data_IF_044661507807
#
_entry.id   IF_044661507807
#
_cell.length_a   1.000
_cell.length_b   1.000
_cell.length_c   1.000
_cell.angle_alpha   90.00
_cell.angle_beta   90.00
_cell.angle_gamma   90.00
#
_symmetry.space_group_name_H-M   'P 1'
#
loop_
_entity.id
_entity.type
_entity.pdbx_description
1 polymer ?
#
# COMPACT_ATOMS: atom_id res chain seq x y z
N UNK A 1 -0.52 31.58 -4.49
CA UNK A 1 -1.08 30.92 -3.36
C UNK A 1 0.19 31.11 -2.54
N UNK A 2 -0.21 31.23 -0.83
CA UNK A 2 0.62 31.94 -0.30
C UNK A 2 1.96 30.97 -0.07
N UNK A 3 3.04 30.85 0.53
CA UNK A 3 4.30 29.97 0.54
C UNK A 3 4.29 29.42 1.83
N UNK A 4 3.17 29.61 2.32
CA UNK A 4 2.96 28.59 3.78
C UNK A 4 3.16 27.04 2.95
N UNK A 5 3.87 26.46 4.08
CA UNK A 5 3.52 24.82 4.41
C UNK A 5 2.52 24.64 5.33
N UNK A 6 1.85 24.07 4.81
CA UNK A 6 0.71 23.53 5.67
C UNK A 6 1.27 22.27 6.51
N UNK A 7 0.98 21.96 7.79
CA UNK A 7 1.23 20.52 8.77
C UNK A 7 0.51 19.52 8.11
N UNK A 8 0.42 18.47 8.60
CA UNK A 8 -0.49 16.98 7.98
C UNK A 8 -1.41 16.95 7.72
N UNK A 9 -2.07 17.23 9.35
CA UNK A 9 -3.50 17.55 10.12
C UNK A 9 -4.96 18.30 8.72
N UNK A 10 -3.69 19.36 8.25
CA UNK A 10 -4.29 20.48 7.70
C UNK A 10 -4.34 19.68 5.94
N UNK A 11 -3.44 19.26 5.91
CA UNK A 11 -3.54 18.68 4.15
C UNK A 11 -4.38 17.50 3.96
N UNK A 12 -4.18 16.82 4.94
CA UNK A 12 -5.09 15.49 4.59
C UNK A 12 -6.66 15.98 4.51
N UNK A 13 -7.17 17.05 5.16
CA UNK A 13 -8.56 17.68 5.09
C UNK A 13 -8.56 18.69 4.13
N UNK A 14 -7.55 19.43 3.30
CA UNK A 14 -7.57 20.19 2.47
C UNK A 14 -6.78 19.99 1.30
N UNK A 15 -5.60 19.36 1.08
CA UNK A 15 -4.95 19.10 -0.17
C UNK A 15 -6.19 19.01 -1.22
N UNK A 16 -5.93 18.90 -2.62
CA UNK A 16 -6.89 19.07 -3.69
C UNK A 16 -8.23 19.07 -3.67
N UNK A 17 -8.41 19.40 -2.32
CA UNK A 17 -9.98 19.78 -2.34
C UNK A 17 -10.20 21.82 -2.36
N UNK A 18 -10.61 22.23 -3.32
CA UNK A 18 -11.91 23.42 -3.40
C UNK A 18 -13.17 23.28 -3.52
N UNK A 19 -13.64 24.62 -2.59
CA UNK A 19 -14.98 24.71 -2.93
C UNK A 19 -15.50 24.92 -4.69
N UNK A 20 -16.41 23.93 -4.76
CA UNK A 20 -17.19 23.65 -6.23
C UNK A 20 -17.05 24.83 -7.12
N UNK A 21 -16.62 25.55 -8.50
CA UNK A 21 -16.86 26.90 -8.78
C UNK A 21 -17.94 26.90 -8.98
N UNK A 22 -19.22 26.30 -9.33
CA UNK A 22 -20.47 26.36 -10.13
C UNK A 22 -21.53 26.62 -8.97
N UNK A 23 -21.14 26.14 -7.79
CA UNK A 23 -22.34 25.91 -6.55
C UNK A 23 -21.92 26.28 -5.36
N UNK A 24 -20.50 26.38 -5.15
CA UNK A 24 -19.92 26.87 -4.12
C UNK A 24 -19.81 25.71 -2.94
N UNK A 25 -20.23 24.69 -3.27
CA UNK A 25 -19.96 23.45 -2.39
C UNK A 25 -19.04 23.11 -1.66
N UNK A 26 -18.94 23.00 -0.39
CA UNK A 26 -17.76 22.92 0.48
C UNK A 26 -17.26 21.53 0.17
N UNK A 27 -17.74 20.75 0.53
CA UNK A 27 -17.26 19.40 0.17
C UNK A 27 -17.40 18.67 -1.73
N UNK A 28 -16.30 17.58 -1.73
CA UNK A 28 -16.07 17.30 -3.27
C UNK A 28 -17.07 16.76 -3.73
N UNK A 29 -17.67 17.72 -4.64
CA UNK A 29 -19.23 16.75 -5.27
C UNK A 29 -18.52 15.41 -5.94
N UNK A 30 -19.38 14.22 -6.46
CA UNK A 30 -19.48 13.33 -6.88
C UNK A 30 -19.68 13.19 -8.33
N UNK A 31 -18.53 13.39 -9.27
CA UNK A 31 -19.07 13.33 -10.69
C UNK A 31 -19.47 11.91 -11.44
N UNK A 32 -20.68 11.41 -11.08
CA UNK A 32 -20.30 9.54 -11.03
C UNK A 32 -20.97 10.09 -13.18
N UNK A 33 -19.93 10.76 -13.67
CA UNK A 33 -19.95 10.64 -15.23
C UNK A 33 -19.00 10.17 -15.96
N UNK A 34 -19.34 9.60 -17.14
CA UNK A 34 -18.21 8.96 -18.46
C UNK A 34 -17.60 9.88 -18.73
N UNK A 35 -18.59 10.67 -19.04
CA UNK A 35 -17.81 11.41 -20.39
C UNK A 35 -17.97 13.13 -20.30
N UNK A 36 -16.76 13.89 -20.64
CA UNK A 36 -16.93 15.56 -20.83
C UNK A 36 -17.20 16.03 -21.91
N UNK A 37 -18.04 17.26 -22.18
CA UNK A 37 -18.28 18.12 -23.60
C UNK A 37 -16.77 18.77 -23.88
N UNK A 38 -16.02 18.86 -24.76
CA UNK A 38 -15.95 19.60 -24.95
C UNK A 38 -15.81 20.99 -25.92
N UNK A 39 -15.17 21.71 -25.60
CA UNK A 39 -15.28 23.63 -26.14
C UNK A 39 -16.04 23.30 -27.91
N UNK A 40 -14.93 22.77 -28.46
CA UNK A 40 -14.85 22.72 -29.79
C UNK A 40 -13.85 21.74 -30.73
N UNK A 41 -13.54 21.21 -31.90
CA UNK A 41 -12.66 20.31 -32.32
C UNK A 41 -11.66 20.70 -32.12
N UNK A 42 -10.75 21.94 -31.94
CA UNK A 42 -9.56 22.12 -31.75
C UNK A 42 -9.23 21.68 -30.14
N UNK A 43 -10.16 22.42 -29.05
CA UNK A 43 -10.05 21.37 -28.01
C UNK A 43 -9.95 20.72 -27.49
N UNK A 44 -10.93 19.70 -28.40
CA UNK A 44 -10.77 17.98 -28.37
C UNK A 44 -9.32 17.68 -28.96
N UNK A 45 -9.11 17.89 -29.98
CA UNK A 45 -7.69 17.43 -31.03
C UNK A 45 -6.33 17.71 -29.34
N UNK A 46 -6.64 19.33 -29.00
CA UNK A 46 -5.48 19.27 -27.88
C UNK A 46 -5.46 18.33 -26.53
N UNK A 47 -6.57 18.14 -26.38
CA UNK A 47 -6.76 17.27 -24.96
C UNK A 47 -6.09 15.77 -25.35
N UNK A 48 -6.65 15.90 -26.49
CA UNK A 48 -6.27 14.04 -26.69
C UNK A 48 -4.83 13.79 -27.51
N UNK A 49 -3.72 15.01 -27.61
CA UNK A 49 -2.49 15.12 -27.95
C UNK A 49 -2.02 15.47 -26.93
N UNK A 50 -2.37 15.53 -25.69
CA UNK A 50 -1.43 15.78 -24.18
C UNK A 50 -1.22 17.35 -24.23
N UNK A 51 -1.46 18.13 -25.04
CA UNK A 51 -1.64 19.47 -25.23
C UNK A 51 -2.26 20.63 -24.32
N UNK A 52 -3.09 20.06 -23.94
CA UNK A 52 -4.22 20.84 -23.00
C UNK A 52 -4.54 19.49 -21.71
N UNK A 53 -4.73 20.03 -20.50
CA UNK A 53 -4.56 19.14 -19.71
C UNK A 53 -6.51 19.42 -19.03
N UNK A 54 -6.97 18.13 -18.83
CA UNK A 54 -8.32 18.34 -18.78
C UNK A 54 -9.16 16.63 -18.80
N UNK A 55 -10.33 17.12 -18.54
CA UNK A 55 -11.02 15.34 -18.34
C UNK A 55 -11.55 15.64 -19.81
N UNK A 56 -11.39 14.17 -20.02
CA UNK A 56 -12.31 13.81 -21.61
C UNK A 56 -12.81 12.61 -21.32
N UNK A 57 -12.68 11.45 -20.41
CA UNK A 57 -13.59 10.45 -20.32
C UNK A 57 -12.65 9.95 -18.51
N UNK A 58 -13.84 9.22 -18.04
CA UNK A 58 -13.67 9.36 -16.74
C UNK A 58 -12.45 8.16 -16.45
N UNK A 59 -12.33 6.92 -16.61
CA UNK A 59 -11.37 6.23 -17.08
C UNK A 59 -9.85 6.85 -17.29
N UNK A 60 -9.67 7.84 -17.67
CA UNK A 60 -8.30 8.62 -17.64
C UNK A 60 -8.43 9.79 -16.43
N UNK A 61 -9.34 10.37 -16.12
CA UNK A 61 -9.32 11.54 -14.97
C UNK A 61 -10.86 11.69 -15.38
N UNK A 62 -11.19 11.96 -14.02
CA UNK A 62 -12.03 12.37 -13.20
C UNK A 62 -11.86 13.54 -12.03
N UNK A 63 -13.16 13.96 -12.01
CA UNK A 63 -12.77 15.34 -10.71
C UNK A 63 -12.65 14.77 -9.45
N UNK A 64 -13.58 14.22 -9.12
CA UNK A 64 -13.79 13.82 -7.72
C UNK A 64 -12.35 12.97 -7.29
N UNK A 65 -12.17 11.87 -8.71
CA UNK A 65 -10.85 10.87 -8.36
C UNK A 65 -9.28 11.69 -8.58
N UNK A 66 -9.83 13.16 -9.68
CA UNK A 66 -8.48 13.95 -9.45
C UNK A 66 -8.09 14.69 -7.66
N UNK A 67 -8.94 14.94 -7.07
CA UNK A 67 -9.19 15.19 -5.57
C UNK A 67 -8.04 14.07 -4.65
N UNK A 68 -8.75 13.36 -4.84
CA UNK A 68 -8.09 11.92 -4.15
C UNK A 68 -6.20 12.02 -3.91
N UNK A 69 -6.27 11.84 -5.78
CA UNK A 69 -4.67 11.47 -6.45
C UNK A 69 -4.16 12.89 -6.12
N UNK A 70 -4.48 14.03 -5.87
CA UNK A 70 -3.66 15.44 -5.56
C UNK A 70 -3.44 15.22 -3.94
N UNK A 71 -4.46 14.95 -3.05
CA UNK A 71 -4.21 14.45 -1.86
C UNK A 71 -3.73 13.66 -1.59
N UNK A 72 -3.52 12.60 -2.14
CA UNK A 72 -2.64 10.84 -1.78
C UNK A 72 -0.96 11.97 -1.84
N UNK A 73 -1.04 12.11 -2.99
CA UNK A 73 0.23 12.82 -3.79
C UNK A 73 0.30 13.70 -2.39
N UNK A 74 0.15 14.63 -2.49
CA UNK A 74 0.74 15.84 -0.95
C UNK A 74 1.22 15.41 -0.07
N UNK A 75 0.26 14.21 0.66
CA UNK A 75 0.14 13.64 1.90
C UNK A 75 1.73 13.13 1.97
N UNK A 76 2.05 11.82 0.78
CA UNK A 76 3.26 11.53 0.87
C UNK A 76 4.46 12.37 0.29
N UNK A 77 3.91 13.46 0.25
CA UNK A 77 5.28 14.19 -0.42
C UNK A 77 5.62 14.27 -2.13
N UNK A 78 5.05 13.89 -2.74
CA UNK A 78 5.18 13.00 -4.51
C UNK A 78 5.20 14.84 -5.41
N UNK A 79 5.00 13.95 -6.47
CA UNK A 79 5.23 15.53 -7.82
C UNK A 79 3.66 15.15 -7.91
N UNK A 80 3.20 13.61 -8.36
CA UNK A 80 1.96 13.30 -8.88
C UNK A 80 1.33 11.92 -8.60
N UNK A 81 0.17 11.59 -8.74
CA UNK A 81 -0.18 9.96 -8.41
C UNK A 81 -1.27 10.01 -9.26
N UNK A 82 -1.73 8.85 -9.93
CA UNK A 82 -2.95 8.06 -10.34
C UNK A 82 -3.47 6.78 -9.22
N UNK A 83 -4.77 6.97 -9.29
CA UNK A 83 -5.66 6.26 -8.75
C UNK A 83 -6.19 4.98 -9.57
N UNK A 84 -6.15 3.68 -8.95
CA UNK A 84 -6.60 2.40 -9.38
C UNK A 84 -7.86 1.67 -8.79
N UNK A 85 -8.35 0.94 -9.15
CA UNK A 85 -9.88 -0.29 -9.03
C UNK A 85 -9.28 -0.51 -7.76
N UNK A 86 -7.87 -1.03 -7.70
CA UNK A 86 -7.37 -1.92 -6.42
C UNK A 86 -6.00 -1.45 -5.98
N UNK A 87 -4.99 -1.91 -5.08
CA UNK A 87 -4.07 -2.64 -4.44
C UNK A 87 -3.24 -3.14 -5.26
N UNK A 88 -3.68 -4.21 -5.95
CA UNK A 88 -3.37 -5.12 -6.94
C UNK A 88 -3.13 -4.30 -8.27
N UNK A 89 -4.34 -3.32 -8.34
CA UNK A 89 -3.96 -2.96 -10.12
C UNK A 89 -2.84 -1.73 -9.48
N UNK A 90 -3.09 -1.33 -8.52
CA UNK A 90 -1.61 -0.31 -8.79
C UNK A 90 -0.25 -0.93 -8.63
N UNK A 91 -0.11 -2.01 -7.84
CA UNK A 91 1.05 -2.94 -8.85
C UNK A 91 1.31 -3.18 -9.79
N UNK A 92 0.16 -3.69 -10.86
CA UNK A 92 0.22 -3.98 -11.64
C UNK A 92 0.71 -2.20 -12.58
N UNK A 93 0.12 -0.87 -12.11
CA UNK A 93 0.41 0.19 -12.80
C UNK A 93 0.96 1.41 -12.61
N UNK A 94 2.40 0.14 -11.56
CA UNK A 94 3.59 1.34 -11.01
C UNK A 94 4.32 0.09 -11.96
N UNK A 95 4.45 -1.01 -12.04
CA UNK A 95 5.76 -1.90 -12.66
C UNK A 95 4.82 -2.30 -14.66
N UNK A 96 4.09 -2.09 -15.25
CA UNK A 96 3.65 -1.96 -16.19
C UNK A 96 4.73 -0.49 -17.13
N UNK A 97 5.29 0.11 -16.87
CA UNK A 97 5.72 0.85 -17.88
C UNK A 97 6.75 1.24 -17.72
N UNK A 98 7.81 0.06 -16.44
CA UNK A 98 9.35 0.02 -16.51
C UNK A 98 9.52 -1.48 -17.25
N UNK A 99 8.45 -2.33 -17.14
CA UNK A 99 8.58 -3.63 -17.87
C UNK A 99 7.96 -4.70 -19.10
N UNK A 100 8.99 -5.13 -19.94
CA UNK A 100 8.88 -5.71 -20.97
C UNK A 100 8.70 -7.02 -21.16
N UNK A 101 8.21 -8.05 -21.35
CA UNK A 101 8.14 -9.31 -21.19
C UNK A 101 9.94 -9.88 -21.70
N UNK A 102 10.54 -10.91 -20.47
CA UNK A 102 11.54 -11.40 -20.54
C UNK A 102 11.95 -10.48 -19.20
N UNK A 103 12.00 -9.60 -18.79
CA UNK A 103 12.10 -8.37 -17.62
C UNK A 103 12.25 -9.15 -16.19
N UNK A 104 12.41 -8.62 -15.54
CA UNK A 104 12.76 -9.19 -14.03
C UNK A 104 12.49 -7.85 -12.61
N UNK A 105 11.78 -8.03 -11.61
CA UNK A 105 12.42 -7.21 -10.78
C UNK A 105 12.60 -7.99 -9.83
N UNK A 106 13.17 -7.42 -8.15
CA UNK A 106 13.44 -7.83 -7.22
C UNK A 106 12.32 -7.13 -6.10
N UNK A 107 11.78 -8.41 -5.48
CA UNK A 107 10.97 -8.07 -4.48
C UNK A 107 11.50 -8.91 -3.11
N UNK A 108 11.01 -8.51 -1.92
CA UNK A 108 11.24 -8.71 -0.48
C UNK A 108 10.73 -9.66 -0.45
N UNK A 109 10.87 -11.09 0.30
CA UNK A 109 10.19 -12.17 0.56
C UNK A 109 9.40 -11.57 1.53
N UNK A 110 9.09 -10.71 2.10
CA UNK A 110 8.22 -10.33 4.01
C UNK A 110 7.59 -9.45 2.79
N UNK A 111 6.21 -9.68 2.45
CA UNK A 111 5.06 -9.09 1.70
C UNK A 111 3.74 -9.44 2.27
N UNK A 112 2.78 -8.66 1.43
CA UNK A 112 1.71 -9.74 1.75
C UNK A 112 1.36 -10.82 0.78
N UNK A 113 0.46 -11.68 0.82
CA UNK A 113 0.62 -13.16 0.35
C UNK A 113 0.04 -13.21 -1.14
N UNK A 114 -1.14 -12.00 -1.06
CA UNK A 114 -1.47 -11.48 -2.27
C UNK A 114 -0.63 -11.07 -2.83
N UNK A 115 0.12 -10.01 -2.97
CA UNK A 115 1.03 -9.76 -3.64
C UNK A 115 2.14 -10.82 -4.25
N UNK A 116 2.44 -12.02 -3.17
CA UNK A 116 3.20 -12.41 -3.74
C UNK A 116 2.72 -14.09 -4.67
N UNK A 117 1.71 -14.07 -4.50
CA UNK A 117 0.67 -14.53 -5.36
C UNK A 117 0.92 -14.07 -7.01
N UNK A 118 0.20 -12.77 -6.84
CA UNK A 118 0.20 -11.88 -7.89
C UNK A 118 1.42 -11.78 -8.43
N UNK A 119 3.09 -12.18 -7.77
CA UNK A 119 3.80 -11.68 -8.25
C UNK A 119 4.52 -13.13 -9.29
N UNK A 120 4.14 -14.54 -8.36
CA UNK A 120 4.64 -15.54 -8.42
C UNK A 120 4.25 -16.05 -10.01
N UNK A 121 2.35 -15.83 -10.02
CA UNK A 121 1.39 -16.10 -11.07
C UNK A 121 0.93 -15.19 -12.25
N UNK A 122 0.19 -14.47 -11.87
CA UNK A 122 -0.27 -13.28 -12.48
C UNK A 122 0.36 -12.77 -13.93
N UNK A 123 1.64 -12.45 -13.17
CA UNK A 123 2.77 -11.48 -13.89
C UNK A 123 3.59 -12.33 -14.85
N UNK A 124 3.47 -13.59 -14.72
CA UNK A 124 3.94 -14.62 -15.61
C UNK A 124 3.41 -14.64 -17.52
N UNK A 125 1.62 -14.33 -17.07
CA UNK A 125 1.01 -14.10 -18.60
C UNK A 125 1.20 -12.51 -18.93
N UNK A 126 2.40 -11.43 -18.58
CA UNK A 126 2.89 -10.64 -18.72
C UNK A 126 4.44 -10.69 -19.08
N UNK A 127 4.87 -12.04 -19.17
CA UNK A 127 6.21 -12.40 -19.74
C UNK A 127 7.32 -12.18 -18.46
N UNK A 128 6.70 -11.42 -17.18
CA UNK A 128 7.47 -10.70 -16.39
C UNK A 128 8.13 -11.52 -15.10
N UNK A 129 9.08 -11.90 -14.72
CA UNK A 129 9.76 -12.38 -13.86
C UNK A 129 10.02 -12.07 -12.16
N UNK A 130 9.31 -12.31 -10.71
CA UNK A 130 9.76 -11.85 -10.31
C UNK A 130 11.30 -12.56 -9.11
N UNK A 131 11.96 -11.93 -8.32
CA UNK A 131 12.93 -12.60 -8.02
C UNK A 131 12.80 -12.37 -6.42
N UNK A 132 12.06 -12.99 -5.35
CA UNK A 132 12.40 -13.15 -3.60
C UNK A 132 13.37 -12.92 -3.26
N UNK A 133 13.89 -11.85 -2.64
CA UNK A 133 15.05 -11.99 -1.73
C UNK A 133 14.77 -11.33 -0.30
N UNK A 134 15.25 -11.74 0.92
CA UNK A 134 14.93 -11.19 2.23
C UNK A 134 16.27 -10.07 2.38
N UNK A 135 15.34 -8.78 2.41
CA UNK A 135 16.12 -7.97 2.66
C UNK A 135 17.32 -7.32 3.86
N UNK A 136 16.96 -8.64 4.50
CA UNK A 136 18.01 -8.72 5.62
C UNK A 136 19.17 -8.64 5.50
N UNK A 137 19.24 -9.78 3.94
CA UNK A 137 20.57 -9.77 3.20
C UNK A 137 20.87 -8.99 1.95
N UNK A 138 21.57 -8.04 2.57
CA UNK A 138 21.42 -6.81 1.44
C UNK A 138 23.28 -7.43 0.26
N UNK A 139 23.42 -8.22 0.47
CA UNK A 139 24.33 -8.73 -0.40
C UNK A 139 23.86 -9.90 -1.29
N UNK A 140 22.78 -10.64 -1.00
CA UNK A 140 22.12 -11.17 -1.57
C UNK A 140 20.84 -10.52 -2.72
N UNK A 141 20.88 -9.26 -1.48
CA UNK A 141 19.77 -8.25 -2.78
C UNK A 141 20.46 -7.66 -3.71
N UNK A 142 21.82 -7.46 -3.59
CA UNK A 142 22.98 -7.17 -4.91
C UNK A 142 22.93 -8.30 -5.57
N UNK A 143 22.99 -9.26 -5.73
CA UNK A 143 23.43 -10.47 -6.32
C UNK A 143 22.33 -10.63 -7.23
N UNK A 144 20.93 -10.85 -6.46
CA UNK A 144 19.33 -10.70 -7.14
C UNK A 144 19.48 -9.50 -8.66
N UNK A 145 19.99 -8.91 -8.64
CA UNK A 145 19.75 -7.52 -9.54
C UNK A 145 20.68 -8.37 -10.63
N UNK A 146 20.22 -8.23 -12.28
CA UNK A 146 21.12 -8.12 -13.34
C UNK A 146 20.42 -7.36 -14.65
N UNK A 147 20.84 -7.63 -15.78
CA UNK A 147 20.98 -6.49 -16.75
C UNK A 147 18.96 -6.12 -17.41
N UNK A 148 18.13 -7.22 -17.08
CA UNK A 148 16.78 -7.57 -17.02
C UNK A 148 16.32 -6.73 -16.01
N UNK A 149 16.90 -6.43 -15.13
CA UNK A 149 15.91 -6.20 -13.58
C UNK A 149 15.76 -4.34 -13.85
N UNK A 150 14.66 -4.32 -13.75
CA UNK A 150 13.71 -3.50 -13.31
C UNK A 150 13.03 -2.42 -12.54
N UNK A 151 13.06 -3.27 -11.27
CA UNK A 151 12.74 -2.16 -10.38
C UNK A 151 12.67 -3.17 -8.70
N UNK A 152 13.12 -2.90 -7.98
CA UNK A 152 13.00 -3.45 -6.49
C UNK A 152 11.74 -2.82 -5.75
N UNK A 153 10.83 -3.95 -5.03
CA UNK A 153 10.26 -3.46 -4.61
C UNK A 153 9.98 -4.39 -3.28
N UNK A 154 9.42 -3.94 -2.01
CA UNK A 154 9.28 -3.31 -0.66
C UNK A 154 7.63 -3.81 -0.30
N UNK A 155 7.45 -3.75 0.71
CA UNK A 155 6.63 -3.14 1.97
C UNK A 155 6.92 -2.36 3.49
N UNK A 156 6.42 -1.36 3.46
CA UNK A 156 7.61 0.03 4.47
C UNK A 156 7.43 -0.80 5.79
N UNK A 157 5.83 -1.51 5.87
CA UNK A 157 5.88 -2.58 7.13
C UNK A 157 4.87 -3.56 6.76
N UNK A 158 5.45 -4.51 6.69
CA UNK A 158 5.65 -6.35 6.24
C UNK A 158 3.18 -6.34 6.68
N UNK A 159 2.90 -7.06 6.49
CA UNK A 159 1.90 -7.90 6.36
C UNK A 159 2.52 -9.44 6.19
N UNK A 160 2.34 -10.36 7.09
CA UNK A 160 1.78 -9.97 8.78
C UNK A 160 2.81 -9.74 10.01
N UNK A 161 3.75 -9.87 9.09
CA UNK A 161 4.54 -9.99 10.42
C UNK A 161 5.23 -9.09 11.38
N UNK A 162 4.74 -7.95 11.08
CA UNK A 162 5.14 -6.48 11.33
C UNK A 162 6.82 -6.00 11.49
N UNK A 163 7.27 -6.33 10.44
CA UNK A 163 8.93 -6.42 9.78
C UNK A 163 8.73 -4.84 9.41
N UNK A 164 10.15 -4.15 9.58
CA UNK A 164 10.07 -2.62 9.14
C UNK A 164 11.47 -3.15 8.12
N UNK A 165 10.96 -2.72 6.80
CA UNK A 165 11.98 -2.95 5.41
C UNK A 165 13.53 -1.15 6.14
N UNK A 166 14.15 -2.06 6.03
CA UNK A 166 15.26 -0.87 5.90
C UNK A 166 15.48 -0.30 4.82
N UNK A 167 14.70 0.74 4.39
CA UNK A 167 14.32 1.67 3.45
C UNK A 167 15.56 2.50 2.22
N UNK A 168 16.22 3.09 3.19
CA UNK A 168 17.85 3.71 2.88
C UNK A 168 18.23 3.06 2.03
N UNK A 169 18.32 1.38 2.83
CA UNK A 169 19.47 0.22 2.18
C UNK A 169 19.10 -0.24 0.82
N UNK A 170 17.73 -0.47 0.81
CA UNK A 170 17.30 -0.58 -0.22
C UNK A 170 17.55 0.27 -1.35
N UNK A 171 16.98 1.52 -1.33
CA UNK A 171 17.19 1.91 -2.03
C UNK A 171 18.77 2.44 -2.39
N UNK A 172 19.48 2.83 -2.01
CA UNK A 172 21.12 2.81 -2.20
C UNK A 172 21.70 1.45 -3.07
N UNK A 173 21.08 0.42 -2.71
CA UNK A 173 21.29 -0.63 -3.78
C UNK A 173 20.39 -0.53 -4.98
N UNK A 174 18.96 -0.26 -4.82
CA UNK A 174 18.40 -0.23 -6.30
C UNK A 174 19.13 0.82 -7.00
N UNK A 175 19.30 2.22 -6.53
CA UNK A 175 19.55 3.27 -6.86
C UNK A 175 21.68 3.22 -7.44
N UNK A 176 21.97 2.35 -6.95
CA UNK A 176 23.74 2.06 -7.72
C UNK A 176 23.33 1.48 -8.75
N UNK A 177 22.32 0.48 -9.00
CA UNK A 177 22.10 -0.19 -10.40
C UNK A 177 21.19 0.60 -10.84
N UNK A 178 20.96 1.68 -10.99
CA UNK A 178 20.19 2.43 -11.79
C UNK A 178 18.54 2.03 -12.16
N UNK A 179 18.20 1.72 -11.04
CA UNK A 179 16.66 1.28 -10.53
C UNK A 179 16.00 1.74 -9.77
N UNK A 180 14.36 2.14 -9.59
CA UNK A 180 13.89 2.77 -9.03
C UNK A 180 13.48 1.93 -7.76
N UNK A 181 13.47 2.17 -6.25
CA UNK A 181 12.33 1.16 -5.21
C UNK A 181 10.91 2.05 -5.08
N UNK A 182 10.32 1.03 -5.34
CA UNK A 182 8.80 1.20 -4.91
C UNK A 182 8.24 0.24 -3.99
N UNK A 183 7.31 1.21 -2.81
CA UNK A 183 7.22 0.56 -1.61
C UNK A 183 5.92 0.84 -1.15
N UNK A 184 5.09 -0.47 -1.47
CA UNK A 184 4.00 -0.33 -0.83
C UNK A 184 3.69 0.22 0.40
N UNK A 185 3.21 1.51 0.60
CA UNK A 185 3.23 1.87 2.03
C UNK A 185 1.42 2.06 2.74
N UNK A 186 0.80 1.22 2.12
CA UNK A 186 -0.37 0.39 2.73
C UNK A 186 -0.46 0.39 3.72
N UNK A 187 0.28 -0.23 5.10
CA UNK A 187 0.14 -0.59 6.24
C UNK A 187 0.19 0.62 7.04
N UNK A 188 1.64 1.35 6.42
CA UNK A 188 2.20 2.28 7.18
C UNK A 188 1.31 3.70 7.66
N UNK A 189 0.69 4.12 5.83
CA UNK A 189 0.09 5.39 5.42
C UNK A 189 1.00 6.46 5.53
N UNK A 190 0.55 7.64 4.87
CA UNK A 190 1.82 8.73 4.42
C UNK A 190 1.47 9.24 6.09
N UNK A 191 1.05 8.93 7.18
CA UNK A 191 1.01 9.54 8.15
C UNK A 191 2.07 8.69 9.19
N UNK A 192 2.37 7.71 9.38
CA UNK A 192 3.84 6.63 10.24
C UNK A 192 4.40 6.96 9.38
N UNK A 193 4.58 6.69 7.63
CA UNK A 193 5.98 6.31 7.34
C UNK A 193 5.76 7.24 5.66
N UNK A 194 6.25 8.32 5.35
CA UNK A 194 6.82 8.87 4.26
C UNK A 194 8.09 8.30 3.46
N UNK A 195 7.95 7.35 2.63
CA UNK A 195 9.29 6.55 2.08
C UNK A 195 10.00 6.93 0.83
N UNK A 196 9.69 8.63 0.71
CA UNK A 196 9.68 9.73 -0.32
C UNK A 196 10.77 9.62 0.39
N UNK A 197 11.30 10.01 1.72
CA UNK A 197 12.19 11.09 2.52
C UNK A 197 13.28 9.82 3.20
N UNK A 198 13.20 8.69 2.74
CA UNK A 198 14.21 7.21 3.05
C UNK A 198 14.58 6.65 1.84
N UNK A 199 14.22 7.31 0.44
CA UNK A 199 14.97 7.12 -1.09
C UNK A 199 14.04 6.15 -2.23
N UNK A 200 12.79 5.82 -1.66
CA UNK A 200 11.71 5.51 -2.80
C UNK A 200 11.31 6.02 -3.63
N UNK A 201 11.03 6.20 -4.42
CA UNK A 201 10.71 6.55 -5.77
C UNK A 201 9.54 6.26 -6.26
N UNK A 202 9.04 5.39 -6.38
CA UNK A 202 7.28 5.11 -6.40
C UNK A 202 6.63 4.21 -5.37
N UNK A 203 5.28 5.27 -4.56
CA UNK A 203 4.51 4.27 -3.74
C UNK A 203 3.29 3.65 -3.87
N UNK A 204 3.38 2.51 -3.84
CA UNK A 204 2.17 1.82 -4.08
C UNK A 204 0.95 1.97 -2.65
N UNK A 205 -0.73 1.59 -3.33
CA UNK A 205 -1.00 1.66 -1.56
C UNK A 205 -2.51 0.99 -2.32
N UNK A 206 -2.86 0.28 -1.45
CA UNK A 206 -4.14 -0.46 -1.29
C UNK A 206 -4.72 0.88 -0.48
N UNK A 207 -5.69 1.72 -1.41
CA UNK A 207 -6.47 3.14 -0.90
C UNK A 207 -7.87 2.08 -0.14
N UNK A 208 -8.05 0.87 -0.08
CA UNK A 208 -9.11 -0.24 0.35
C UNK A 208 -9.07 -0.11 2.11
N UNK A 209 -7.53 0.18 2.46
CA UNK A 209 -6.78 -0.29 4.17
C UNK A 209 -7.33 0.90 4.98
N UNK A 210 -6.30 1.49 5.33
CA UNK A 210 -6.75 2.66 6.21
C UNK A 210 -6.62 3.79 5.64
N UNK A 211 -5.94 3.89 4.57
CA UNK A 211 -6.69 5.47 3.99
C UNK A 211 -8.58 5.46 3.59
N UNK A 212 -9.15 4.35 3.60
CA UNK A 212 -10.81 4.75 3.56
C UNK A 212 -10.79 4.38 5.15
N UNK A 213 -10.40 3.40 5.68
CA UNK A 213 -10.59 3.09 6.51
C UNK A 213 -11.85 2.45 7.65
N UNK A 214 -12.66 2.40 6.97
CA UNK A 214 -14.32 1.59 7.18
C UNK A 214 -14.45 0.81 6.33
N UNK A 215 -13.95 -0.25 5.59
CA UNK A 215 -14.40 -1.45 4.98
C UNK A 215 -15.48 -0.86 4.16
N UNK A 216 -15.04 -0.02 3.53
CA UNK A 216 -16.18 0.39 2.03
C UNK A 216 -16.12 0.50 0.89
N UNK A 217 -14.62 0.83 0.76
CA UNK A 217 -14.97 1.23 -0.44
C UNK A 217 -13.15 0.57 -1.02
N UNK A 218 -12.99 -0.02 -2.38
CA UNK A 218 -12.00 -0.65 -2.38
C UNK A 218 -11.30 0.32 -3.77
N UNK A 219 -9.50 0.40 -3.79
CA UNK A 219 -9.16 1.42 -4.44
C UNK A 219 -7.29 0.83 -4.16
N UNK A 220 -7.06 2.05 -5.39
CA UNK A 220 -5.56 1.55 -5.01
C UNK A 220 -4.67 3.45 -5.68
N UNK A 221 -3.57 3.39 -5.34
CA UNK A 221 -3.18 4.43 -5.77
C UNK A 221 -1.71 4.16 -5.91
N UNK A 222 -0.53 4.84 -6.91
CA UNK A 222 0.51 4.92 -7.68
C UNK A 222 0.91 6.28 -7.06
N UNK A 223 2.05 6.49 -6.60
CA UNK A 223 2.32 8.11 -5.99
C UNK A 223 3.37 8.04 -6.68
N UNK A 224 3.90 9.15 -7.33
CA UNK A 224 5.45 9.45 -8.27
C UNK A 224 6.14 10.56 -7.77
N UNK A 225 7.54 9.94 -7.02
CA UNK A 225 8.03 11.33 -6.41
C UNK A 225 9.01 12.22 -7.43
N UNK A 226 8.74 12.02 -8.32
CA UNK A 226 9.00 13.13 -9.83
C UNK A 226 10.30 13.37 -9.96
N UNK A 227 11.41 12.41 -9.23
CA UNK A 227 12.73 12.86 -9.32
C UNK A 227 13.91 11.69 -9.50
N UNK A 228 12.99 10.53 -10.13
CA UNK A 228 14.17 9.75 -10.76
C UNK A 228 13.72 9.75 -12.23
N UNK A 229 15.43 9.42 -13.17
CA UNK A 229 15.62 10.15 -13.96
C UNK A 229 15.09 8.92 -14.99
N UNK A 230 14.38 8.76 -15.25
CA UNK A 230 13.92 7.55 -16.65
C UNK A 230 14.38 7.53 -17.70
N UNK A 231 15.80 8.11 -17.87
CA UNK A 231 16.31 8.12 -19.32
C UNK A 231 18.20 7.32 -18.77
N UNK A 232 18.36 7.88 -17.83
CA UNK A 232 19.56 8.36 -17.48
C UNK A 232 20.42 6.79 -18.02
N UNK A 233 19.20 5.55 -17.67
CA UNK A 233 19.74 4.01 -17.53
C UNK A 233 19.50 3.22 -18.98
N UNK A 234 18.66 3.99 -19.32
CA UNK A 234 18.51 3.28 -21.11
C UNK A 234 17.45 2.44 -20.81
N UNK A 235 17.34 1.86 -19.41
CA UNK A 235 16.36 0.79 -19.13
C UNK A 235 14.78 0.86 -19.23
N UNK A 236 14.10 2.01 -19.21
CA UNK A 236 12.53 2.74 -19.39
C UNK A 236 12.20 3.24 -20.44
N UNK A 237 12.20 3.00 -21.61
CA UNK A 237 12.02 3.23 -23.12
C UNK A 237 10.72 3.77 -23.66
N UNK A 238 10.19 2.88 -22.50
CA UNK A 238 8.67 3.42 -22.78
C UNK A 238 8.26 4.75 -22.41
N UNK A 239 8.86 5.24 -21.42
CA UNK A 239 8.79 6.63 -20.68
C UNK A 239 10.11 7.85 -21.39
N UNK A 240 11.17 7.23 -21.66
CA UNK A 240 11.95 8.20 -22.34
C UNK A 240 12.14 8.00 -24.13
N UNK A 241 11.72 6.71 -24.57
CA UNK A 241 11.65 7.33 -26.10
C UNK A 241 10.42 7.73 -26.73
N UNK A 242 10.38 7.88 -27.91
CA UNK A 242 8.91 7.64 -28.78
C UNK A 242 7.83 7.30 -28.60
N UNK A 243 6.65 7.37 -28.39
CA UNK A 243 5.86 6.76 -28.15
C UNK A 243 4.98 6.95 -29.49
N UNK A 244 4.81 5.34 -29.74
CA UNK A 244 3.87 4.81 -30.96
C UNK A 244 2.62 5.35 -31.00
N UNK A 245 1.76 6.17 -29.65
CA UNK A 245 0.31 5.59 -29.28
C UNK A 245 0.25 7.39 -28.91
N UNK A 246 1.50 8.40 -29.37
CA UNK A 246 1.30 10.00 -29.07
C UNK A 246 2.22 10.30 -29.56
N UNK A 247 2.16 9.61 -31.15
CA UNK A 247 2.79 10.71 -32.24
C UNK A 247 3.99 10.72 -31.94
N UNK A 248 4.99 9.79 -31.23
CA UNK A 248 6.53 10.15 -31.35
C UNK A 248 6.72 10.86 -29.98
N UNK A 249 6.02 11.51 -29.01
CA UNK A 249 6.16 11.98 -27.75
C UNK A 249 6.83 11.29 -26.73
N UNK A 250 7.37 11.76 -26.22
CA UNK A 250 8.36 11.46 -25.51
C UNK A 250 8.08 11.89 -23.71
N UNK A 251 7.48 10.97 -23.13
CA UNK A 251 7.28 11.40 -22.03
C UNK A 251 7.82 12.24 -20.97
N UNK A 252 9.59 11.44 -20.59
CA UNK A 252 10.27 12.46 -20.02
C UNK A 252 10.42 14.07 -20.09
N UNK A 253 10.74 14.03 -21.53
CA UNK A 253 10.93 15.37 -22.64
C UNK A 253 9.82 15.96 -22.19
N UNK A 254 8.91 15.64 -22.19
CA UNK A 254 7.43 16.84 -22.50
C UNK A 254 7.25 16.91 -20.77
N UNK A 255 7.19 16.00 -19.88
CA UNK A 255 6.76 16.12 -18.86
C UNK A 255 7.68 16.36 -17.36
N UNK A 256 8.78 15.97 -18.07
CA UNK A 256 9.64 16.26 -16.73
C UNK A 256 9.49 15.51 -15.79
N UNK A 257 9.41 15.78 -14.18
CA UNK A 257 9.49 15.02 -13.06
C UNK A 257 7.49 14.58 -12.95
N UNK A 258 6.83 14.91 -13.94
CA UNK A 258 5.51 13.84 -13.72
C UNK A 258 5.57 13.16 -14.96
N UNK A 259 6.46 12.82 -15.83
CA UNK A 259 6.41 11.54 -16.96
C UNK A 259 5.36 10.18 -16.56
N UNK A 260 6.58 9.66 -15.44
CA UNK A 260 5.65 8.34 -14.68
C UNK A 260 4.22 8.64 -14.96
N UNK A 261 3.89 10.41 -13.82
CA UNK A 261 2.41 9.80 -13.34
C UNK A 261 1.19 10.06 -14.88
N UNK A 262 1.77 11.18 -15.61
CA UNK A 262 0.80 11.06 -17.32
C UNK A 262 1.49 9.66 -18.27
N UNK A 263 2.20 9.29 -18.31
CA UNK A 263 2.48 7.50 -18.91
C UNK A 263 1.34 6.39 -18.22
N UNK A 264 0.81 6.93 -16.83
CA UNK A 264 0.21 5.92 -16.08
C UNK A 264 -1.16 6.36 -16.36
N UNK A 265 -1.60 7.84 -16.53
CA UNK A 265 -2.91 8.20 -16.72
C UNK A 265 -2.70 7.91 -18.37
N UNK A 266 -2.02 8.09 -18.74
CA UNK A 266 -2.62 8.48 -20.66
C UNK A 266 -2.45 6.91 -21.37
N UNK A 267 -1.46 6.19 -20.69
CA UNK A 267 -1.57 4.59 -21.28
C UNK A 267 -2.07 3.63 -20.83
N UNK A 268 -1.63 3.65 -19.08
CA UNK A 268 -1.38 2.18 -18.22
C UNK A 268 -3.02 2.17 -18.34
N UNK A 269 -3.86 3.47 -17.57
CA UNK A 269 -4.94 3.50 -16.60
C UNK A 269 -5.97 2.86 -18.68
N UNK A 270 -5.65 4.02 -19.67
CA UNK A 270 -6.48 4.06 -20.70
C UNK A 270 -6.56 2.55 -21.33
N UNK A 271 -5.38 2.24 -21.31
CA UNK A 271 -5.30 0.97 -22.18
C UNK A 271 -5.09 -0.57 -20.92
N UNK A 272 -5.43 -0.33 -20.65
CA UNK A 272 -5.57 -1.45 -18.97
C UNK A 272 -7.06 -1.60 -18.35
N UNK A 273 -7.78 -0.59 -18.27
CA UNK A 273 -8.64 0.21 -18.14
C UNK A 273 -9.07 -0.15 -16.48
N UNK A 274 -7.93 -0.04 -15.87
CA UNK A 274 -7.56 -0.29 -14.37
C UNK A 274 -8.61 0.71 -13.07
N UNK A 275 -9.29 2.21 -13.55
CA UNK A 275 -9.17 3.21 -13.36
C UNK A 275 -10.48 3.21 -11.77
N UNK A 276 -10.37 3.73 -10.91
CA UNK A 276 -10.80 4.05 -9.73
C UNK A 276 -12.28 4.38 -10.16
N UNK A 277 -13.22 4.19 -9.31
CA UNK A 277 -14.85 4.58 -9.75
C UNK A 277 -14.78 5.79 -8.57
N UNK A 278 -15.55 6.90 -9.06
CA UNK A 278 -15.71 8.15 -8.43
C UNK A 278 -16.50 7.59 -6.66
N UNK A 279 -17.06 7.47 -6.60
CA UNK A 279 -18.00 7.13 -5.34
C UNK A 279 -16.95 6.59 -3.95
N UNK A 280 -16.21 5.70 -4.87
CA UNK A 280 -15.18 4.61 -4.02
C UNK A 280 -13.90 5.80 -3.72
N UNK A 281 -13.07 6.48 -4.95
CA UNK A 281 -12.59 7.73 -4.07
C UNK A 281 -13.36 8.63 -3.17
N UNK A 282 -14.37 9.07 -3.12
CA UNK A 282 -15.26 10.54 -1.99
C UNK A 282 -15.35 9.18 -0.96
N UNK A 283 -15.73 8.31 -0.74
CA UNK A 283 -15.44 7.42 0.81
C UNK A 283 -14.08 7.19 0.90
N UNK A 284 -13.28 7.29 0.52
CA UNK A 284 -11.39 7.59 0.47
C UNK A 284 -11.06 8.91 1.12
N UNK A 285 -11.18 9.99 0.36
CA UNK A 285 -11.26 10.88 0.77
C UNK A 285 -12.10 11.44 2.15
N UNK A 286 -13.07 10.92 2.54
CA UNK A 286 -14.11 10.83 3.96
C UNK A 286 -13.18 10.80 5.11
N UNK A 287 -12.71 8.84 4.49
CA UNK A 287 -11.78 8.62 5.44
C UNK A 287 -10.59 9.05 6.02
N UNK A 288 -9.79 9.76 4.78
CA UNK A 288 -8.24 10.37 4.74
C UNK A 288 -8.82 11.44 5.56
N UNK A 289 -9.48 12.37 6.31
CA UNK A 289 -9.87 13.54 6.36
C UNK A 289 -9.92 13.26 8.06
N UNK A 290 -9.64 12.10 8.42
CA UNK A 290 -9.39 11.43 10.15
C UNK A 290 -8.39 10.71 10.20
N UNK A 291 -7.47 10.53 9.42
CA UNK A 291 -6.48 9.40 8.89
C UNK A 291 -5.47 9.48 10.37
N UNK A 292 -4.77 10.98 10.80
CA UNK A 292 -3.96 10.58 11.33
C UNK A 292 -4.99 10.45 12.76
N UNK A 293 -6.35 10.66 13.51
CA UNK A 293 -6.52 10.67 14.47
C UNK A 293 -6.96 9.09 14.32
N UNK A 294 -7.25 8.23 13.56
CA UNK A 294 -7.54 7.00 13.22
C UNK A 294 -6.25 5.99 13.66
N UNK A 295 -4.77 6.65 13.02
CA UNK A 295 -3.84 5.68 13.31
C UNK A 295 -3.28 6.01 14.45
N UNK A 296 -3.40 7.04 15.16
CA UNK A 296 -3.09 7.60 17.06
C UNK A 296 -3.55 6.01 17.38
N UNK A 297 -5.12 6.26 17.16
CA UNK A 297 -6.04 5.23 18.41
C UNK A 297 -5.51 3.64 18.08
N UNK A 298 -5.08 3.65 16.48
CA UNK A 298 -4.94 2.16 16.16
C UNK A 298 -3.38 2.10 16.84
N UNK A 299 -2.83 2.60 16.43
CA UNK A 299 -1.14 2.57 17.16
C UNK A 299 -1.43 2.56 18.50
N UNK A 300 -2.03 3.37 19.64
CA UNK A 300 -2.35 3.18 20.59
C UNK A 300 -2.79 1.89 21.16
N UNK A 301 -3.56 1.85 20.42
CA UNK A 301 -4.70 -0.09 20.88
C UNK A 301 -3.48 -0.72 20.75
N UNK A 302 -3.00 -0.86 19.45
CA UNK A 302 -2.16 -1.84 19.26
C UNK A 302 -1.30 -2.20 20.14
N UNK A 303 -0.30 -1.47 20.65
CA UNK A 303 0.85 -1.31 21.21
C UNK A 303 0.14 -1.65 22.83
N UNK A 304 -0.76 -1.45 23.06
CA UNK A 304 -1.66 -2.41 24.65
C UNK A 304 -1.84 -3.29 24.52
N UNK A 305 -2.59 -3.87 23.13
CA UNK A 305 -2.76 -5.32 23.72
C UNK A 305 -1.89 -5.91 23.07
N UNK A 306 -0.67 -5.63 22.38
CA UNK A 306 0.67 -6.50 21.99
C UNK A 306 1.44 -6.62 23.36
N UNK A 307 1.48 -5.48 24.19
CA UNK A 307 2.13 -5.51 25.37
C UNK A 307 1.54 -6.38 26.54
N UNK A 308 0.19 -6.72 26.35
CA UNK A 308 -0.97 -7.36 27.34
C UNK A 308 -0.47 -9.28 27.14
N UNK A 309 -0.17 -9.30 25.89
CA UNK A 309 -0.50 -10.36 24.80
C UNK A 309 1.36 -10.84 25.06
N UNK A 310 2.09 -9.95 25.13
CA UNK A 310 3.72 -10.78 25.40
C UNK A 310 3.61 -11.41 26.78
N UNK A 311 2.82 -10.65 27.65
CA UNK A 311 3.15 -11.22 29.14
C UNK A 311 2.10 -12.19 29.36
N UNK A 312 0.92 -12.88 28.45
CA UNK A 312 0.40 -13.86 28.48
C UNK A 312 0.70 -15.29 28.49
N UNK A 313 0.53 -16.29 29.67
CA UNK A 313 1.19 -17.39 29.27
C UNK A 313 0.41 -18.97 28.28
N UNK A 314 -0.31 -18.28 27.83
CA UNK A 314 -1.10 -19.12 26.44
C UNK A 314 -0.27 -18.73 25.18
N UNK A 315 0.59 -17.40 25.21
CA UNK A 315 1.31 -17.15 23.93
C UNK A 315 2.67 -17.22 24.19
N UNK A 316 3.34 -17.73 23.04
CA UNK A 316 4.85 -18.10 23.12
C UNK A 316 5.36 -16.95 21.98
N UNK A 317 5.36 -15.87 21.19
CA UNK A 317 6.01 -14.85 20.97
C UNK A 317 4.90 -13.73 20.44
N UNK A 318 5.48 -12.62 20.60
CA UNK A 318 4.40 -11.73 19.62
C UNK A 318 5.31 -10.65 18.45
N UNK A 319 4.91 -10.67 17.72
CA UNK A 319 5.35 -9.91 16.39
C UNK A 319 5.02 -8.92 15.84
N UNK A 320 5.58 -7.79 17.00
CA UNK A 320 5.04 -6.28 16.60
C UNK A 320 6.29 -5.02 16.66
N UNK A 321 6.12 -4.37 15.50
CA UNK A 321 7.84 -3.53 15.75
C UNK A 321 7.94 -2.56 16.77
N UNK A 322 6.39 -2.18 17.41
CA UNK A 322 5.97 -1.35 18.47
C UNK A 322 6.16 -1.91 19.71
N UNK A 323 6.73 -2.62 19.65
CA UNK A 323 7.50 -3.61 21.13
C UNK A 323 8.67 -3.10 21.47
N UNK A 324 9.43 -2.55 22.64
CA UNK A 324 10.98 -2.31 23.08
C UNK A 324 11.46 -3.37 23.09
N UNK A 325 11.20 -4.86 22.76
CA UNK A 325 11.71 -6.22 22.93
C UNK A 325 11.90 -6.86 21.29
N UNK A 326 10.98 -5.92 20.35
CA UNK A 326 10.87 -6.09 18.82
C UNK A 326 12.10 -6.26 18.22
N UNK A 327 12.85 -6.93 17.72
CA UNK A 327 14.10 -6.51 17.12
C UNK A 327 13.82 -5.59 15.82
N UNK A 328 12.78 -5.31 15.08
CA UNK A 328 12.49 -4.18 14.24
C UNK A 328 12.23 -2.72 15.06
N UNK A 329 12.06 -2.58 16.67
CA UNK A 329 11.81 -1.37 17.23
C UNK A 329 12.95 -0.06 16.94
N UNK A 330 14.25 -0.55 16.58
CA UNK A 330 15.32 0.46 16.11
C UNK A 330 14.41 1.21 14.74
N UNK A 331 14.47 0.25 13.99
CA UNK A 331 13.97 0.65 12.73
C UNK A 331 12.37 1.31 12.46
N UNK A 332 11.62 1.21 13.45
CA UNK A 332 10.30 1.41 13.82
C UNK A 332 10.59 2.57 14.25
N UNK A 333 10.87 3.27 15.15
CA UNK A 333 11.64 4.64 15.64
C UNK A 333 12.52 5.62 14.49
N UNK A 334 12.63 5.00 13.45
CA UNK A 334 13.66 5.52 12.69
C UNK A 334 12.59 6.09 10.88
N UNK A 335 11.92 4.98 11.09
CA UNK A 335 11.15 4.89 9.55
C UNK A 335 9.16 5.54 9.86
N UNK A 336 9.33 4.84 11.20
CA UNK A 336 7.78 5.07 11.27
C UNK A 336 7.32 6.04 12.89
N UNK A 337 8.45 6.96 13.29
CA UNK A 337 8.47 8.10 14.94
C UNK A 337 7.14 7.91 15.40
N UNK A 338 6.07 7.73 14.42
CA UNK A 338 4.57 8.37 14.91
C UNK A 338 3.83 6.71 15.38
N UNK A 339 4.07 5.52 15.13
CA UNK A 339 3.77 3.93 15.63
C UNK A 339 4.02 3.21 14.63
N UNK A 340 3.87 1.73 14.63
CA UNK A 340 4.36 0.57 13.79
C UNK A 340 3.06 0.02 13.28
N UNK A 341 2.01 0.93 12.74
CA UNK A 341 1.28 0.07 12.59
C UNK A 341 -0.16 -0.93 13.36
N UNK A 342 -0.96 -0.70 13.09
CA UNK A 342 -2.31 -1.90 13.61
C UNK A 342 -2.21 -3.43 13.58
N UNK A 343 -1.35 -3.82 12.89
CA UNK A 343 -1.09 -5.40 11.93
C UNK A 343 -0.32 -5.99 12.87
N UNK A 344 -0.26 -6.94 13.45
CA UNK A 344 0.80 -7.72 13.78
C UNK A 344 0.31 -9.40 14.33
N UNK A 345 1.39 -10.20 14.77
CA UNK A 345 1.20 -11.31 14.37
C UNK A 345 1.44 -12.26 16.27
N UNK A 346 0.86 -12.99 16.66
CA UNK A 346 1.30 -13.54 17.65
C UNK A 346 1.34 -15.25 17.57
N UNK A 347 2.28 -16.05 18.15
CA UNK A 347 2.27 -17.25 18.40
C UNK A 347 1.59 -17.96 19.25
N UNK A 348 0.55 -18.97 19.32
CA UNK A 348 -0.04 -19.87 20.54
C UNK A 348 0.73 -21.13 20.99
N UNK A 349 0.94 -21.17 22.16
CA UNK A 349 1.70 -22.48 22.21
C UNK A 349 1.44 -23.94 22.37
N UNK A 350 -0.16 -24.07 22.40
CA UNK A 350 -1.01 -25.06 21.80
C UNK A 350 -1.39 -25.58 19.68
N UNK A 351 -1.12 -24.61 18.93
CA UNK A 351 -0.54 -24.86 18.14
C UNK A 351 -1.74 -24.41 17.01
N UNK A 352 -1.51 -25.76 16.26
CA UNK A 352 -3.30 -25.16 14.98
C UNK A 352 -4.60 -25.19 15.75
N UNK A 353 -5.17 -26.32 16.91
CA UNK A 353 -5.84 -26.36 17.21
C UNK A 353 -6.52 -25.24 18.27
N UNK A 354 -5.31 -24.72 19.32
CA UNK A 354 -5.82 -23.64 19.55
C UNK A 354 -6.21 -22.48 18.97
N UNK A 355 -5.75 -22.25 18.18
CA UNK A 355 -5.68 -21.07 17.18
C UNK A 355 -7.21 -21.14 16.20
N UNK A 356 -7.27 -22.40 15.79
CA UNK A 356 -8.75 -22.58 15.28
C UNK A 356 -10.06 -22.01 16.38
N UNK A 357 -9.56 -22.70 17.61
CA UNK A 357 -10.61 -22.47 18.28
C UNK A 357 -10.76 -20.88 19.13
N UNK A 358 -9.61 -20.00 19.50
CA UNK A 358 -8.95 -19.24 19.26
C UNK A 358 -10.44 -18.12 18.68
N UNK A 359 -9.85 -18.05 17.31
CA UNK A 359 -10.95 -17.46 15.67
C UNK A 359 -12.44 -17.67 16.01
N UNK A 360 -12.96 -18.93 16.96
CA UNK A 360 -14.12 -19.12 16.95
C UNK A 360 -14.94 -18.65 18.10
N UNK A 361 -13.69 -18.42 19.50
CA UNK A 361 -14.34 -18.05 20.36
C UNK A 361 -14.47 -16.69 20.69
N UNK A 362 -13.86 -15.58 20.03
CA UNK A 362 -14.11 -14.49 20.22
C UNK A 362 -15.40 -13.82 19.60
N UNK A 363 -15.91 -12.90 20.52
CA UNK A 363 -16.87 -12.09 20.35
C UNK A 363 -16.84 -11.01 19.73
N UNK A 364 -16.15 -9.41 19.99
CA UNK A 364 -15.83 -8.66 19.35
C UNK A 364 -15.21 -8.67 18.36
N UNK A 365 -13.68 -9.16 18.42
CA UNK A 365 -12.96 -9.25 17.00
C UNK A 365 -14.14 -9.87 15.87
N UNK A 366 -13.63 -9.24 14.76
CA UNK A 366 -14.55 -9.70 13.57
C UNK A 366 -13.44 -10.83 12.66
N UNK A 367 -13.51 -12.04 12.60
CA UNK A 367 -13.13 -13.27 12.15
C UNK A 367 -13.01 -12.89 10.88
N UNK A 368 -11.99 -12.05 9.76
CA UNK A 368 -11.96 -11.81 8.78
C UNK A 368 -11.15 -11.63 8.21
N UNK A 369 -10.83 -11.67 6.69
CA UNK A 369 -9.38 -11.44 6.06
C UNK A 369 -9.26 -9.96 5.46
N UNK A 370 -9.21 -9.10 6.43
CA UNK A 370 -9.19 -7.70 5.85
C UNK A 370 -8.45 -7.21 6.75
N UNK A 371 -7.96 -5.99 6.79
CA UNK A 371 -6.51 -4.88 7.35
C UNK A 371 -7.44 -3.61 7.64
N UNK A 372 -6.82 -2.38 8.61
CA UNK A 372 -7.39 -1.35 8.48
C UNK A 372 -8.61 -0.51 8.79
N UNK A 373 -9.91 -1.42 9.08
CA UNK A 373 -11.17 -1.66 9.66
C UNK A 373 -10.92 -0.37 10.53
N UNK A 374 -11.43 0.24 11.61
CA UNK A 374 -12.13 0.85 12.78
C UNK A 374 -12.39 -0.29 13.52
N UNK A 375 -12.82 -1.35 13.30
CA UNK A 375 -13.21 -2.81 14.00
C UNK A 375 -12.04 -3.59 14.43
N UNK A 376 -11.61 -3.87 14.96
CA UNK A 376 -10.52 -5.00 15.21
C UNK A 376 -10.86 -6.16 14.61
N UNK A 377 -9.69 -6.92 13.70
CA UNK A 377 -10.19 -8.34 12.91
C UNK A 377 -9.05 -9.51 13.38
N UNK A 378 -9.30 -10.07 13.26
CA UNK A 378 -8.43 -11.63 13.88
C UNK A 378 -8.89 -12.45 12.58
N UNK A 379 -7.03 -12.98 12.22
CA UNK A 379 -7.69 -14.47 11.59
C UNK A 379 -6.22 -15.33 11.79
N UNK A 380 -6.68 -17.37 11.58
CA UNK A 380 -5.76 -17.73 11.94
C UNK A 380 -5.33 -18.57 10.28
N UNK A 381 -3.84 -17.82 10.00
CA UNK A 381 -3.81 -17.91 8.89
C UNK A 381 -3.60 -19.00 8.18
N UNK A 382 -2.78 -20.16 8.90
CA UNK A 382 -2.65 -21.38 8.79
C UNK A 382 -3.61 -22.24 7.97
N UNK A 383 -5.28 -21.87 8.48
CA UNK A 383 -6.40 -22.47 8.45
C UNK A 383 -7.36 -21.73 7.52
N UNK A 384 -6.77 -20.75 6.69
CA UNK A 384 -7.27 -19.38 5.89
C UNK A 384 -6.34 -19.20 4.81
N UNK A 385 -5.79 -17.73 5.05
CA UNK A 385 -5.28 -17.38 3.53
C UNK A 385 -3.81 -17.93 2.94
N UNK A 386 -3.46 -19.00 4.20
CA UNK A 386 -2.03 -19.57 3.88
C UNK A 386 -2.33 -21.45 3.79
N UNK A 387 -3.63 -21.85 3.62
CA UNK A 387 -4.51 -23.05 3.83
C UNK A 387 -3.40 -24.18 2.74
N UNK A 388 -3.42 -22.98 2.07
CA UNK A 388 -2.99 -24.03 0.22
C UNK A 388 -1.60 -24.38 0.20
N UNK A 389 -0.51 -23.55 1.40
CA UNK A 389 0.97 -23.40 1.21
C UNK A 389 1.29 -24.63 2.36
N UNK A 390 2.93 -24.96 1.73
CA UNK A 390 3.05 -26.68 2.54
C UNK A 390 3.54 -25.52 4.01
N UNK A 391 3.70 -26.71 4.67
CA UNK A 391 4.03 -26.03 6.23
C UNK A 391 5.64 -25.37 6.22
N UNK A 392 6.86 -26.01 5.40
CA UNK A 392 8.18 -24.90 5.26
C UNK A 392 7.42 -23.81 4.77
N UNK A 393 6.30 -23.63 3.62
CA UNK A 393 6.42 -22.11 3.05
C UNK A 393 5.29 -21.39 3.85
N UNK A 394 4.49 -21.73 4.63
CA UNK A 394 3.81 -21.12 6.23
C UNK A 394 4.29 -20.93 7.36
N UNK A 395 5.58 -21.88 7.47
CA UNK A 395 6.69 -21.06 8.17
C UNK A 395 7.31 -19.88 7.68
N UNK A 396 8.32 -19.78 6.49
CA UNK A 396 8.53 -18.85 5.47
C UNK A 396 7.45 -17.56 5.81
N UNK A 397 6.58 -17.86 5.43
CA UNK A 397 5.39 -16.93 5.16
C UNK A 397 4.90 -15.94 7.02
N UNK A 398 5.60 -16.46 7.63
CA UNK A 398 5.23 -16.06 9.42
C UNK A 398 3.96 -16.31 9.55
N UNK A 399 3.37 -17.86 8.47
CA UNK A 399 1.96 -18.06 9.20
C UNK A 399 1.88 -19.74 9.67
N UNK A 400 2.37 -20.03 10.06
CA UNK A 400 2.64 -20.88 10.89
C UNK A 400 1.23 -21.51 11.96
N UNK A 401 1.67 -22.64 12.02
CA UNK A 401 -0.21 -23.25 12.13
C UNK A 401 -0.60 -23.19 13.94
N UNK A 402 1.05 -22.23 14.65
CA UNK A 402 0.36 -21.37 15.54
C UNK A 402 0.12 -19.77 15.94
N UNK A 403 0.32 -19.24 14.49
CA UNK A 403 0.33 -17.98 14.30
C UNK A 403 -1.42 -17.36 14.07
N UNK A 404 -1.37 -16.19 14.98
CA UNK A 404 -2.37 -15.45 14.84
C UNK A 404 -2.57 -14.37 14.33
N UNK A 405 -3.02 -13.85 13.36
CA UNK A 405 -2.98 -12.21 12.94
C UNK A 405 -3.91 -11.68 13.17
N UNK A 406 -3.57 -10.66 14.18
CA UNK A 406 -4.80 -8.98 14.45
C UNK A 406 -4.15 -7.82 13.07
N UNK A 407 -5.87 -7.26 13.19
CA UNK A 407 -5.98 -5.97 12.60
C UNK A 407 -6.33 -5.23 13.89
N UNK A 408 -5.80 -4.54 14.86
CA UNK A 408 -6.32 -4.03 16.11
C UNK A 408 -7.32 -2.84 15.43
N UNK A 409 -8.57 -2.48 16.08
CA UNK A 409 -9.20 -1.32 15.76
C UNK A 409 -9.05 -0.34 16.64
N UNK A 410 -10.35 0.82 16.36
CA UNK A 410 -10.22 2.18 17.20
C UNK A 410 -10.90 1.81 18.44
N UNK A 411 -11.56 0.89 19.10
CA UNK A 411 -12.54 0.30 20.10
C UNK A 411 -11.74 0.66 21.48
N UNK A 412 -12.29 0.49 22.57
CA UNK A 412 -11.65 1.05 23.85
C UNK A 412 -10.90 -0.64 23.93
N UNK A 413 -9.24 -0.45 24.04
CA UNK A 413 -8.11 -1.53 24.18
C UNK A 413 -8.69 -2.62 25.19
N UNK A 414 -8.97 -2.04 26.31
CA UNK A 414 -9.36 -2.81 27.58
C UNK A 414 -10.73 -4.07 27.26
N UNK A 415 -12.02 -3.72 26.51
CA UNK A 415 -12.75 -4.26 25.75
C UNK A 415 -11.85 -5.91 25.12
N UNK A 416 -11.47 -5.12 23.37
CA UNK A 416 -10.13 -5.80 23.16
C UNK A 416 -9.76 -7.44 23.87
N UNK A 417 -9.06 -6.64 24.98
CA UNK A 417 -8.15 -7.54 26.01
C UNK A 417 -8.88 -8.20 26.38
N UNK A 418 -10.14 -8.04 27.03
CA UNK A 418 -11.20 -9.05 27.68
C UNK A 418 -11.90 -9.55 26.25
N UNK A 419 -12.21 -9.50 25.40
CA UNK A 419 -12.43 -10.51 24.88
C UNK A 419 -11.63 -11.46 23.97
N UNK A 420 -10.48 -11.33 24.19
CA UNK A 420 -9.13 -11.89 23.59
C UNK A 420 -8.76 -12.74 25.12
N UNK A 421 -8.92 -12.57 26.54
CA UNK A 421 -8.96 -13.34 27.48
C UNK A 421 -9.62 -14.59 27.36
N UNK A 422 -11.15 -14.26 27.57
CA UNK A 422 -11.73 -15.35 27.46
C UNK A 422 -12.07 -15.76 26.16
N UNK A 423 -11.26 -15.59 24.77
CA UNK A 423 -11.62 -16.43 23.55
C UNK A 423 -10.17 -17.32 23.74
N UNK A 424 -8.84 -16.49 24.37
CA UNK A 424 -7.38 -17.47 25.21
C UNK A 424 -7.89 -18.73 26.10
N UNK A 425 -8.46 -18.60 26.85
CA UNK A 425 -9.43 -19.42 27.94
C UNK A 425 -10.10 -20.25 27.21
N UNK A 426 -11.13 -20.01 26.52
CA UNK A 426 -11.78 -20.81 25.50
C UNK A 426 -11.02 -21.84 24.59
N UNK A 427 -10.07 -21.10 23.83
CA UNK A 427 -8.49 -21.97 23.26
C UNK A 427 -7.86 -23.23 23.78
N UNK A 428 -7.69 -23.51 25.26
CA UNK A 428 -6.82 -24.21 25.53
C UNK A 428 -7.46 -25.38 25.75
N UNK A 429 -6.69 -26.56 25.08
CA UNK A 429 -7.38 -27.80 25.17
C UNK A 429 -7.84 -28.43 27.08
N UNK A 430 -9.02 -28.70 26.90
CA UNK A 430 -10.02 -28.93 27.57
C UNK A 430 -9.42 -30.10 27.77
N UNK A 431 -8.22 -30.60 29.01
CA UNK A 431 -7.23 -31.76 29.78
C UNK A 431 -8.94 -32.76 29.81
N UNK A 432 -8.58 -33.72 29.09
CA UNK A 432 -9.36 -35.28 29.11
C UNK A 432 -9.93 -35.49 30.65
N UNK A 433 -10.72 -35.08 30.69
CA UNK A 433 -10.95 -35.73 32.63
C UNK A 433 -10.97 -37.10 32.09
#
# INVERSE_FOLDING_TARGET
>A
MTDRTYGFDTLQVHAGARPDPATGARQTPIYQNTGYVFRDAAHAAALFNLQELGFIYSRLLNPTVAVLQERVATLEGGAGAFATASGHAAQVAALFPLMAPGDNFVASTRLYGGSVNQFNHAFKHFGWQVRFVDFEDLDALKAAIDERTRAVYCEAIANPGGYITDLSAAAEIAHAAGLPLIVDNTTATPYLCRPFEHGADLICHSTTKYLCGHATAMGGMVVDKGTFDWSASGKYPALSEPSPSYHGLKFHETFGHLAFTFYGIAITLRDLGMCQAPMNAFETLIGIETLSLRMDRHCANALKVASWLERHPAVSFVSYAGLPSSPWAARAKKYCPKGASAIFTFGLKDGYDAGVRLVEAVELFSHLANLGDTRSLIIHPASTTHRQLTPEQQAKANAGPEVIRLSIGIEDADDLIADLEQALEASRSVAAI
#
